data_IF_917255038234
#
_entry.id   IF_917255038234
#
_cell.length_a   1.000
_cell.length_b   1.000
_cell.length_c   1.000
_cell.angle_alpha   90.00
_cell.angle_beta   90.00
_cell.angle_gamma   90.00
#
_symmetry.space_group_name_H-M   'P 1'
#
loop_
_entity.id
_entity.type
_entity.pdbx_description
1 polymer ?
#
# COMPACT_ATOMS: atom_id res chain seq x y z
N UNK A 1 -46.18 61.84 -18.83
CA UNK A 1 -45.64 60.20 -18.41
C UNK A 1 -46.34 59.81 -17.50
N UNK A 2 -47.20 58.80 -17.21
CA UNK A 2 -47.69 58.70 -15.68
C UNK A 2 -46.82 58.11 -14.98
N UNK A 3 -46.48 58.18 -13.34
CA UNK A 3 -45.71 58.22 -12.53
C UNK A 3 -46.24 56.68 -12.26
N UNK A 4 -47.15 56.60 -12.35
CA UNK A 4 -47.45 54.50 -12.09
C UNK A 4 -46.60 53.74 -13.39
N UNK A 5 -46.47 53.72 -14.48
CA UNK A 5 -45.35 53.21 -15.39
C UNK A 5 -44.23 53.39 -15.32
N UNK A 6 -43.63 54.22 -14.50
CA UNK A 6 -42.34 54.32 -14.15
C UNK A 6 -41.69 52.92 -13.36
N UNK A 7 -42.77 53.42 -12.08
CA UNK A 7 -42.57 52.44 -11.09
C UNK A 7 -42.54 51.42 -11.16
N UNK A 8 -43.52 50.15 -12.46
CA UNK A 8 -43.67 49.24 -12.67
C UNK A 8 -42.55 48.85 -13.94
N UNK A 9 -41.87 49.86 -14.58
CA UNK A 9 -40.61 49.28 -15.12
C UNK A 9 -39.59 49.41 -14.47
N UNK A 10 -39.40 49.86 -13.43
CA UNK A 10 -38.46 50.07 -12.48
C UNK A 10 -38.42 48.40 -11.66
N UNK A 11 -39.82 48.35 -11.01
CA UNK A 11 -39.87 47.38 -10.67
C UNK A 11 -39.12 46.33 -11.51
N UNK A 12 -39.73 45.95 -12.67
CA UNK A 12 -38.82 44.89 -13.80
C UNK A 12 -37.75 44.98 -13.71
N UNK A 13 -37.15 45.94 -14.00
CA UNK A 13 -35.88 46.16 -13.85
C UNK A 13 -35.09 45.22 -12.80
N UNK A 14 -35.55 46.01 -11.55
CA UNK A 14 -34.98 45.22 -10.13
C UNK A 14 -35.46 43.50 -10.05
N UNK A 15 -36.52 43.11 -10.54
CA UNK A 15 -36.42 41.91 -10.91
C UNK A 15 -35.58 40.91 -11.85
N UNK A 16 -35.03 41.94 -12.62
CA UNK A 16 -34.39 41.47 -13.88
C UNK A 16 -33.23 41.08 -12.81
N UNK A 17 -32.74 42.84 -12.75
CA UNK A 17 -31.35 42.49 -11.81
C UNK A 17 -30.99 41.72 -10.92
N UNK A 18 -32.11 41.59 -10.24
CA UNK A 18 -31.67 40.20 -8.81
C UNK A 18 -32.32 38.82 -9.73
N UNK A 19 -32.77 38.50 -10.40
CA UNK A 19 -32.40 37.04 -11.22
C UNK A 19 -31.10 36.72 -11.86
N UNK A 20 -30.80 38.07 -12.75
CA UNK A 20 -29.12 37.68 -12.87
C UNK A 20 -28.20 37.44 -11.87
N UNK A 21 -28.27 38.41 -10.99
CA UNK A 21 -27.52 38.18 -10.14
C UNK A 21 -27.58 36.51 -9.55
N UNK A 22 -28.63 36.41 -8.98
CA UNK A 22 -29.08 34.90 -8.23
C UNK A 22 -28.06 33.57 -9.09
N UNK A 23 -28.61 33.86 -10.43
CA UNK A 23 -27.84 33.00 -11.22
C UNK A 23 -26.37 32.89 -11.24
N UNK A 24 -25.58 34.01 -10.94
CA UNK A 24 -24.56 33.92 -11.38
C UNK A 24 -23.99 33.35 -9.68
N UNK A 25 -24.64 33.43 -9.00
CA UNK A 25 -24.16 33.13 -7.44
C UNK A 25 -24.39 31.75 -7.47
N UNK A 26 -25.71 31.08 -8.20
CA UNK A 26 -25.89 29.85 -8.33
C UNK A 26 -24.21 29.03 -9.31
N UNK A 27 -23.74 29.66 -10.15
CA UNK A 27 -22.66 29.24 -10.95
C UNK A 27 -21.71 29.02 -10.19
N UNK A 28 -21.52 30.45 -9.29
CA UNK A 28 -19.99 30.22 -8.55
C UNK A 28 -20.08 29.26 -7.38
N UNK A 29 -20.93 28.73 -7.05
CA UNK A 29 -21.53 27.86 -5.79
C UNK A 29 -21.33 26.27 -6.61
N UNK A 30 -21.74 26.36 -7.78
CA UNK A 30 -21.51 25.16 -8.60
C UNK A 30 -19.41 25.36 -9.20
N UNK A 31 -19.48 26.07 -9.25
CA UNK A 31 -17.74 26.05 -10.05
C UNK A 31 -16.93 25.41 -8.59
N UNK A 32 -17.44 25.99 -7.42
CA UNK A 32 -16.73 25.95 -5.84
C UNK A 32 -16.69 24.66 -5.73
N UNK A 33 -18.08 23.75 -6.05
CA UNK A 33 -17.84 22.10 -5.55
C UNK A 33 -17.31 21.61 -6.49
N UNK A 34 -17.38 21.55 -8.15
CA UNK A 34 -16.41 21.05 -8.34
C UNK A 34 -15.29 21.12 -7.77
N UNK A 35 -14.59 22.27 -7.94
CA UNK A 35 -13.17 22.40 -7.02
C UNK A 35 -12.71 21.55 -5.97
N UNK A 36 -14.08 21.80 -5.31
CA UNK A 36 -13.70 20.91 -3.74
C UNK A 36 -13.87 19.47 -4.18
N UNK A 37 -14.86 18.80 -4.88
CA UNK A 37 -14.73 17.61 -5.04
C UNK A 37 -13.48 16.99 -5.85
N UNK A 38 -12.50 18.06 -6.85
CA UNK A 38 -11.00 17.73 -7.75
C UNK A 38 -10.56 17.89 -6.37
N UNK A 39 -10.27 18.79 -5.32
CA UNK A 39 -9.52 18.84 -4.18
C UNK A 39 -9.35 17.71 -3.22
N UNK A 40 -10.85 17.14 -2.96
CA UNK A 40 -11.26 16.31 -2.56
C UNK A 40 -10.55 15.04 -2.56
N UNK A 41 -10.04 15.03 -4.28
CA UNK A 41 -9.39 13.77 -5.30
C UNK A 41 -7.57 13.88 -4.86
N UNK A 42 -7.16 14.66 -3.95
CA UNK A 42 -5.93 14.40 -3.37
C UNK A 42 -6.09 13.21 -2.49
N UNK A 43 -5.81 12.38 -2.74
CA UNK A 43 -5.83 10.97 -2.15
C UNK A 43 -4.98 11.00 -0.83
N UNK A 44 -5.82 10.94 0.00
CA UNK A 44 -5.04 11.10 1.65
C UNK A 44 -4.03 10.14 0.89
N UNK A 45 -2.73 9.86 1.61
CA UNK A 45 -1.58 9.04 1.47
C UNK A 45 -1.63 8.89 3.28
N UNK A 46 -1.16 7.49 3.74
CA UNK A 46 -1.17 7.51 5.05
C UNK A 46 0.21 6.20 4.94
N UNK A 47 1.44 6.43 5.67
CA UNK A 47 2.15 6.17 6.15
C UNK A 47 1.57 4.32 6.80
N UNK A 48 2.21 3.00 5.77
CA UNK A 48 1.57 1.45 6.51
C UNK A 48 2.95 0.95 6.13
N UNK A 49 3.09 0.31 7.17
CA UNK A 49 4.29 -0.21 7.47
C UNK A 49 4.28 -2.38 7.06
N UNK A 50 5.21 -2.42 7.23
CA UNK A 50 4.87 -3.80 5.70
C UNK A 50 5.31 -4.42 6.99
N UNK A 51 4.16 -6.09 7.00
CA UNK A 51 4.23 -6.84 7.95
C UNK A 51 4.94 -7.95 7.50
N UNK A 52 6.12 -7.98 6.53
CA UNK A 52 7.24 -8.56 6.34
C UNK A 52 8.28 -8.03 7.10
N UNK A 53 8.69 -7.24 6.36
CA UNK A 53 10.79 -6.31 6.69
C UNK A 53 10.24 -5.40 7.54
N UNK A 54 9.23 -4.56 7.74
CA UNK A 54 8.89 -3.46 8.76
C UNK A 54 9.53 -2.11 7.58
N UNK A 55 9.53 -1.82 6.32
CA UNK A 55 9.95 -0.89 5.65
C UNK A 55 8.66 -0.23 5.56
N UNK A 56 8.46 1.25 5.73
CA UNK A 56 7.22 1.85 5.68
C UNK A 56 7.35 2.83 4.12
N UNK A 57 5.88 2.86 3.75
CA UNK A 57 6.04 2.95 2.38
C UNK A 57 4.45 4.72 2.90
N UNK A 58 4.72 5.50 1.82
CA UNK A 58 3.36 6.23 1.74
C UNK A 58 2.63 5.95 0.66
N UNK A 59 0.91 5.44 0.95
CA UNK A 59 0.03 4.88 0.65
C UNK A 59 -1.19 5.40 0.31
N UNK A 60 -1.81 4.95 -0.81
CA UNK A 60 -3.23 5.40 -0.88
C UNK A 60 -4.27 4.60 -0.12
N UNK A 61 -5.27 4.65 0.87
CA UNK A 61 -6.26 4.17 1.40
C UNK A 61 -6.57 3.03 0.51
N UNK A 62 -7.23 3.63 -0.53
CA UNK A 62 -7.24 2.39 -1.93
C UNK A 62 -6.43 1.23 -2.19
N UNK A 63 -5.52 1.39 -2.21
CA UNK A 63 -4.02 0.75 -2.64
C UNK A 63 -3.83 -0.31 -1.29
N UNK A 64 -3.62 0.50 -0.07
CA UNK A 64 -3.44 -0.45 1.09
C UNK A 64 -4.55 -1.61 1.26
N UNK A 65 -5.86 -1.23 0.75
CA UNK A 65 -6.96 -2.36 0.71
C UNK A 65 -6.54 -3.22 -0.15
N UNK A 66 -6.32 -2.88 -1.81
CA UNK A 66 -6.15 -3.82 -2.28
C UNK A 66 -4.93 -4.79 -2.09
N UNK A 67 -4.11 -4.32 -1.89
CA UNK A 67 -2.68 -5.01 -0.80
C UNK A 67 -2.95 -6.09 -0.42
N UNK A 68 -4.01 -5.58 1.07
CA UNK A 68 -4.35 -6.15 2.05
C UNK A 68 -5.62 -7.57 1.80
N UNK A 69 -6.05 -7.27 0.30
CA UNK A 69 -7.11 -8.50 0.01
C UNK A 69 -6.45 -9.45 -0.81
N UNK A 70 -5.30 -9.01 -1.64
CA UNK A 70 -3.89 -9.83 -2.31
C UNK A 70 -2.82 -10.66 -1.20
N UNK A 71 -2.76 -9.91 -0.13
CA UNK A 71 -2.11 -10.80 0.61
C UNK A 71 -2.60 -11.62 2.17
N UNK A 72 -3.80 -11.90 2.56
CA UNK A 72 -4.83 -12.26 3.29
C UNK A 72 -5.08 -11.54 4.50
N UNK A 73 -5.28 -10.48 4.28
CA UNK A 73 -5.36 -9.32 4.95
C UNK A 73 -4.19 -8.74 5.85
N UNK A 74 -3.33 -8.61 4.66
CA UNK A 74 -1.83 -8.21 5.42
C UNK A 74 -1.28 -7.51 4.56
N UNK A 75 -0.97 -6.27 4.66
CA UNK A 75 0.08 -5.13 4.16
C UNK A 75 1.56 -5.46 3.88
N UNK A 76 2.13 -5.29 2.93
CA UNK A 76 3.17 -5.70 2.57
C UNK A 76 3.39 -4.49 1.25
N UNK A 77 5.21 -4.43 1.61
CA UNK A 77 5.77 -3.08 0.87
C UNK A 77 5.52 -4.14 -1.20
N UNK A 78 6.01 -3.16 -1.71
CA UNK A 78 6.25 -3.23 -3.17
C UNK A 78 7.19 -4.53 -3.63
N UNK A 79 8.50 -4.33 -2.83
CA UNK A 79 9.21 -5.32 -2.96
C UNK A 79 9.03 -6.81 -2.34
N UNK A 80 8.66 -6.82 -0.97
CA UNK A 80 7.97 -8.15 -0.41
C UNK A 80 6.74 -8.39 -1.54
N UNK A 81 5.98 -8.02 -1.82
CA UNK A 81 5.02 -8.64 -3.19
C UNK A 81 5.29 -9.12 -4.04
N UNK A 82 6.56 -8.52 -4.91
CA UNK A 82 6.70 -9.60 -5.78
C UNK A 82 7.56 -10.55 -5.22
N UNK A 83 8.49 -11.00 -4.28
CA UNK A 83 8.56 -12.14 -3.61
C UNK A 83 8.02 -13.04 -3.32
N UNK A 84 7.07 -12.40 -2.63
CA UNK A 84 6.01 -13.79 -1.86
C UNK A 84 5.46 -14.57 -3.25
N UNK A 85 5.07 -13.48 -4.72
CA UNK A 85 4.37 -13.76 -5.78
C UNK A 85 5.32 -14.43 -6.66
N UNK A 86 6.51 -14.25 -6.54
CA UNK A 86 7.60 -15.34 -6.94
C UNK A 86 7.72 -16.71 -6.97
N UNK A 87 7.26 -16.72 -5.49
CA UNK A 87 7.11 -18.32 -4.55
C UNK A 87 5.95 -19.63 -4.69
N UNK A 88 4.79 -18.89 -5.17
CA UNK A 88 3.43 -19.29 -5.25
C UNK A 88 3.05 -19.68 -6.27
N UNK A 89 3.43 -19.09 -7.63
CA UNK A 89 3.62 -18.76 -8.98
C UNK A 89 2.15 -18.44 -9.26
N UNK A 90 1.58 -18.14 -10.56
CA UNK A 90 -0.27 -17.88 -10.98
C UNK A 90 -1.11 -18.27 -10.11
N UNK A 91 -2.10 -17.64 -9.83
CA UNK A 91 -3.54 -18.15 -9.08
C UNK A 91 -2.99 -19.25 -7.96
N UNK A 92 -2.30 -18.72 -7.15
CA UNK A 92 -2.64 -19.48 -5.74
C UNK A 92 -3.42 -19.38 -4.75
N UNK A 93 -4.09 -20.59 -4.12
CA UNK A 93 -4.79 -20.80 -3.36
C UNK A 93 -4.49 -20.00 -1.95
N UNK A 94 -5.39 -19.25 -1.37
CA UNK A 94 -5.22 -18.84 0.09
C UNK A 94 -4.04 -19.56 1.36
N UNK A 95 -3.99 -20.62 1.47
CA UNK A 95 -3.55 -21.73 2.36
C UNK A 95 -1.97 -20.85 1.44
N UNK A 96 -1.28 -21.30 0.26
CA UNK A 96 -0.22 -21.15 -0.41
C UNK A 96 0.13 -19.69 0.18
N UNK A 97 -0.68 -19.15 -0.49
CA UNK A 97 0.10 -17.63 -0.42
C UNK A 97 0.15 -17.14 1.06
N UNK A 98 -0.90 -17.68 2.27
CA UNK A 98 -0.66 -17.30 3.58
C UNK A 98 1.23 -18.25 3.90
N UNK A 99 1.08 -19.22 3.66
CA UNK A 99 2.43 -20.04 3.58
C UNK A 99 3.68 -19.12 2.98
N UNK A 100 3.60 -19.04 2.19
CA UNK A 100 4.68 -18.18 1.12
C UNK A 100 4.63 -16.73 2.30
N UNK A 101 3.64 -15.90 2.45
CA UNK A 101 3.80 -14.90 3.45
C UNK A 101 4.33 -15.30 4.96
N UNK A 102 4.12 -16.53 5.11
CA UNK A 102 4.85 -16.53 6.66
C UNK A 102 6.29 -16.97 6.26
N UNK A 103 6.37 -17.53 5.53
CA UNK A 103 8.01 -18.01 5.29
C UNK A 103 8.62 -17.12 5.01
N UNK A 104 8.53 -16.07 4.07
CA UNK A 104 9.11 -14.48 3.91
C UNK A 104 9.30 -13.73 4.54
N UNK A 105 8.20 -13.70 5.54
CA UNK A 105 7.85 -13.11 7.10
C UNK A 105 9.24 -13.47 7.47
N UNK A 106 9.45 -14.66 7.99
CA UNK A 106 10.57 -15.42 8.95
C UNK A 106 12.29 -15.09 8.22
N UNK A 107 12.20 -15.17 6.79
CA UNK A 107 13.28 -14.93 6.03
C UNK A 107 13.56 -13.25 6.38
N UNK A 108 12.53 -12.47 6.30
CA UNK A 108 12.91 -11.09 6.86
C UNK A 108 13.32 -10.59 8.18
N UNK A 109 12.61 -11.22 8.79
CA UNK A 109 12.51 -11.01 10.72
C UNK A 109 14.23 -11.22 10.72
N UNK A 110 14.79 -12.88 10.43
CA UNK A 110 16.17 -13.04 10.30
C UNK A 110 17.21 -12.59 9.49
N UNK A 111 16.91 -11.84 8.90
CA UNK A 111 17.79 -10.82 7.84
C UNK A 111 17.48 -9.44 8.66
N UNK A 112 16.80 -9.24 9.15
CA UNK A 112 16.65 -7.94 9.63
C UNK A 112 17.15 -8.13 11.67
N UNK A 113 16.96 -9.15 12.30
CA UNK A 113 17.54 -9.51 12.91
C UNK A 113 19.23 -9.09 13.02
N UNK A 114 20.31 -10.15 12.10
CA UNK A 114 21.51 -10.49 12.14
C UNK A 114 22.33 -9.16 11.03
N UNK A 115 21.53 -8.25 10.13
CA UNK A 115 22.30 -7.27 9.02
C UNK A 115 22.07 -5.98 10.05
N UNK A 116 21.54 -5.80 11.26
CA UNK A 116 21.57 -4.71 12.08
C UNK A 116 22.55 -4.92 12.56
N UNK A 117 23.35 -6.30 12.85
CA UNK A 117 24.42 -6.52 13.85
C UNK A 117 25.50 -7.24 13.45
N UNK A 118 26.59 -6.54 12.63
CA UNK A 118 27.37 -6.70 11.78
C UNK A 118 28.39 -8.13 12.54
N UNK A 119 28.43 -8.25 13.82
CA UNK A 119 29.32 -9.00 14.38
C UNK A 119 28.30 -10.46 14.65
N UNK A 120 27.12 -10.30 14.96
CA UNK A 120 25.69 -11.02 15.14
C UNK A 120 25.82 -11.96 13.12
N UNK A 121 25.85 -11.06 12.32
CA UNK A 121 25.62 -11.51 11.27
C UNK A 121 26.74 -12.44 10.69
N UNK A 122 28.30 -12.24 11.05
CA UNK A 122 29.69 -13.12 11.33
C UNK A 122 29.71 -14.02 11.83
N UNK A 123 28.94 -14.43 12.96
CA UNK A 123 28.81 -15.18 13.89
C UNK A 123 27.80 -16.40 13.18
N UNK A 124 27.13 -15.92 13.17
CA UNK A 124 25.86 -16.70 12.25
C UNK A 124 25.91 -17.44 10.88
N UNK A 125 26.66 -16.74 10.17
CA UNK A 125 27.15 -16.70 9.04
C UNK A 125 28.50 -18.23 9.57
N UNK A 126 29.54 -18.11 10.80
CA UNK A 126 30.74 -19.15 10.78
C UNK A 126 29.72 -20.26 11.73
N UNK A 127 28.79 -19.83 12.05
CA UNK A 127 28.12 -21.16 12.30
C UNK A 127 27.22 -22.05 11.74
N UNK A 128 27.04 -21.17 10.70
CA UNK A 128 26.06 -22.49 9.45
C UNK A 128 27.41 -23.19 8.79
N UNK A 129 28.34 -22.30 8.34
CA UNK A 129 29.80 -22.83 7.52
C UNK A 129 30.23 -24.49 8.23
N UNK A 130 30.15 -24.07 9.64
CA UNK A 130 30.44 -25.02 10.66
C UNK A 130 29.69 -26.30 11.01
N UNK A 131 28.27 -25.89 10.61
CA UNK A 131 26.82 -26.96 10.76
C UNK A 131 27.28 -27.47 9.72
N UNK A 132 27.07 -27.32 8.33
CA UNK A 132 26.99 -27.65 7.28
C UNK A 132 28.31 -28.27 6.83
N UNK A 133 29.10 -28.18 7.39
CA UNK A 133 31.03 -29.04 7.67
C UNK A 133 30.50 -30.30 8.29
N UNK A 134 30.04 -29.96 9.14
CA UNK A 134 29.68 -31.07 9.83
C UNK A 134 28.76 -32.39 9.20
N UNK A 135 27.47 -31.91 9.05
CA UNK A 135 26.66 -32.61 8.38
C UNK A 135 27.22 -33.31 6.66
N UNK A 136 28.11 -32.60 6.28
CA UNK A 136 28.63 -33.14 5.46
C UNK A 136 29.95 -34.17 5.38
N UNK A 137 29.91 -34.09 6.47
CA UNK A 137 31.39 -35.35 7.15
C UNK A 137 30.45 -36.26 7.68
N UNK A 138 29.55 -36.06 8.11
CA UNK A 138 28.37 -37.06 8.50
C UNK A 138 27.80 -37.95 7.54
N UNK A 139 27.95 -37.25 6.27
CA UNK A 139 27.03 -37.72 5.07
C UNK A 139 27.93 -38.48 4.34
N UNK A 140 29.01 -38.22 4.20
CA UNK A 140 30.36 -38.94 3.55
C UNK A 140 30.70 -40.33 4.33
N UNK A 141 30.81 -40.09 6.06
CA UNK A 141 30.68 -41.40 6.84
C UNK A 141 29.66 -42.77 6.52
N UNK A 142 28.23 -41.93 6.41
CA UNK A 142 27.51 -42.82 6.34
C UNK A 142 27.55 -43.59 4.83
N UNK A 143 27.82 -42.78 4.09
CA UNK A 143 28.07 -43.64 2.21
C UNK A 143 28.96 -44.52 2.59
N UNK A 144 30.52 -44.30 3.28
CA UNK A 144 31.52 -45.11 3.45
C UNK A 144 31.00 -46.72 3.85
N UNK A 145 30.22 -46.25 5.18
CA UNK A 145 29.93 -47.71 5.60
C UNK A 145 29.07 -48.55 4.94
N UNK A 146 28.09 -48.15 4.02
CA UNK A 146 27.00 -48.81 3.07
C UNK A 146 27.47 -49.44 1.93
N UNK A 147 29.19 -49.20 2.04
CA UNK A 147 29.32 -50.33 0.37
C UNK A 147 29.81 -51.11 1.31
N UNK A 148 29.36 -53.12 0.76
CA UNK A 148 29.70 -54.13 1.30
C UNK A 148 31.57 -54.05 0.77
#
# INVERSE_FOLDING_TARGET
>A
MCTFCTQEQNEQKLRKAVSDVSSEIEKYYSELKLEREELGAIEEVEQAECQCCGLKEDCTWVYIREVEECYCGKWVCGLCSEAVKERVGPCPSRVAMQDALNSHRDFCQEYNATRLNPQLSLTHSMREIAKRSFQNRKSKLTRTTSYP
#
